data_IF_932393814385
#
_entry.id   IF_932393814385
#
_cell.length_a   1.000
_cell.length_b   1.000
_cell.length_c   1.000
_cell.angle_alpha   90.00
_cell.angle_beta   90.00
_cell.angle_gamma   90.00
#
_symmetry.space_group_name_H-M   'P 1'
#
loop_
_entity.id
_entity.type
_entity.pdbx_description
1 polymer ?
#
# COMPACT_ATOMS: atom_id res chain seq x y z
N UNK A 1 8.21 0.02 -5.12
CA UNK A 1 9.31 0.40 -4.72
C UNK A 1 9.94 0.35 -6.06
N UNK A 2 10.52 -0.42 -7.17
CA UNK A 2 10.86 -1.32 -8.03
C UNK A 2 10.69 0.29 -9.05
N UNK A 3 9.17 0.71 -9.53
CA UNK A 3 8.70 1.15 -10.57
C UNK A 3 8.87 2.87 -10.21
N UNK A 4 9.45 3.09 -8.29
CA UNK A 4 9.44 4.46 -8.10
C UNK A 4 10.69 4.92 -8.49
N UNK A 5 11.55 4.03 -8.12
CA UNK A 5 13.19 3.67 -8.17
C UNK A 5 13.50 4.21 -9.90
N UNK A 6 12.77 3.19 -10.80
CA UNK A 6 13.21 3.40 -11.85
C UNK A 6 12.59 4.90 -12.48
N UNK A 7 11.31 5.57 -12.42
CA UNK A 7 10.43 6.84 -12.88
C UNK A 7 11.79 7.60 -12.51
N UNK A 8 12.61 7.48 -11.60
CA UNK A 8 13.25 8.67 -10.86
C UNK A 8 14.50 8.07 -10.17
N UNK A 9 15.62 7.63 -11.30
CA UNK A 9 16.59 7.36 -10.70
C UNK A 9 17.45 7.72 -10.68
N UNK A 10 18.17 9.18 -10.52
CA UNK A 10 18.88 10.59 -10.32
C UNK A 10 18.70 11.07 -9.50
N UNK A 11 17.44 10.59 -8.48
CA UNK A 11 16.70 11.32 -7.50
C UNK A 11 16.62 10.49 -6.30
N UNK A 12 16.63 9.51 -7.13
CA UNK A 12 16.03 8.25 -5.67
C UNK A 12 17.40 7.27 -5.75
N UNK A 13 17.87 6.95 -3.98
CA UNK A 13 19.38 5.78 -3.93
C UNK A 13 18.25 4.79 -3.50
N UNK A 14 18.40 3.77 -3.52
CA UNK A 14 17.25 2.43 -2.74
C UNK A 14 18.78 1.74 -1.74
N UNK A 15 18.89 1.29 -0.64
CA UNK A 15 19.45 0.20 0.60
C UNK A 15 18.65 -0.62 0.54
N UNK A 16 18.93 -1.34 1.82
CA UNK A 16 18.23 -2.40 2.17
C UNK A 16 19.20 -3.10 3.90
N UNK A 17 18.75 -3.45 4.43
CA UNK A 17 19.20 -4.28 5.61
C UNK A 17 18.97 -5.87 5.49
N UNK A 18 18.23 -6.24 4.36
CA UNK A 18 18.30 -7.38 4.30
C UNK A 18 19.35 -8.14 3.37
N UNK A 19 19.38 -9.44 3.16
CA UNK A 19 20.87 -10.10 2.09
C UNK A 19 19.60 -10.68 1.38
N UNK A 20 18.58 -10.78 1.20
CA UNK A 20 17.74 -11.24 -0.56
C UNK A 20 18.17 -10.04 -1.39
N UNK A 21 18.11 -11.06 -2.55
CA UNK A 21 17.91 -10.29 -3.88
C UNK A 21 16.44 -9.42 -4.17
N UNK A 22 15.49 -9.84 -3.48
CA UNK A 22 14.04 -9.50 -3.92
C UNK A 22 13.77 -7.81 -4.97
N UNK A 23 14.79 -7.05 -4.21
CA UNK A 23 14.46 -5.31 -5.05
C UNK A 23 15.02 -5.65 -6.51
N UNK A 24 16.43 -6.40 -6.17
CA UNK A 24 16.93 -5.87 -7.84
C UNK A 24 16.56 -7.29 -8.70
N UNK A 25 15.59 -8.31 -8.00
CA UNK A 25 14.65 -9.17 -9.14
C UNK A 25 13.30 -8.33 -9.49
N UNK A 26 12.54 -7.13 -8.35
CA UNK A 26 11.56 -6.39 -8.93
C UNK A 26 11.69 -5.66 -9.93
N UNK A 27 13.50 -4.44 -9.62
CA UNK A 27 13.70 -4.07 -10.62
C UNK A 27 14.14 -4.51 -12.19
N UNK A 28 14.99 -5.60 -12.08
CA UNK A 28 14.56 -6.66 -13.41
C UNK A 28 13.52 -6.39 -14.01
N UNK A 29 12.41 -7.21 -13.05
CA UNK A 29 11.01 -7.73 -13.89
C UNK A 29 10.13 -6.49 -14.59
N UNK A 30 10.64 -4.94 -13.69
CA UNK A 30 10.08 -4.02 -14.06
C UNK A 30 10.81 -3.40 -15.65
N UNK A 31 11.69 -4.10 -16.27
CA UNK A 31 12.39 -3.85 -17.46
C UNK A 31 13.70 -3.35 -17.40
N UNK A 32 14.20 -3.32 -16.36
CA UNK A 32 15.89 -2.93 -16.02
C UNK A 32 16.66 -4.39 -16.77
N UNK A 33 17.55 -4.32 -17.46
CA UNK A 33 18.43 -5.06 -17.95
C UNK A 33 18.98 -6.06 -16.77
N UNK A 34 20.29 -4.75 -15.81
CA UNK A 34 20.59 -5.63 -14.42
C UNK A 34 19.90 -4.47 -13.60
N UNK A 35 21.43 -4.60 -12.47
CA UNK A 35 20.96 -3.84 -11.19
C UNK A 35 22.08 -4.49 -10.28
N UNK A 36 23.14 -3.32 -9.97
CA UNK A 36 24.18 -3.92 -9.00
C UNK A 36 23.89 -4.08 -7.70
N UNK A 37 24.44 -5.07 -7.13
CA UNK A 37 24.05 -5.44 -5.42
C UNK A 37 25.60 -4.74 -4.76
N UNK A 38 25.58 -3.72 -4.34
CA UNK A 38 26.91 -2.77 -3.81
C UNK A 38 26.66 -3.18 -2.14
N UNK A 39 27.70 -4.29 -1.87
CA UNK A 39 27.38 -4.74 -0.64
C UNK A 39 29.16 -3.98 0.39
N UNK A 40 30.02 -3.39 -0.47
CA UNK A 40 31.36 -2.70 0.04
C UNK A 40 31.06 -1.16 0.09
N UNK A 41 29.95 -0.32 -0.46
CA UNK A 41 30.56 0.72 -0.31
C UNK A 41 31.06 1.74 -1.87
N UNK A 42 31.46 0.53 -2.64
CA UNK A 42 31.51 1.03 -4.02
C UNK A 42 30.63 0.78 -4.67
N UNK A 43 30.26 2.22 -5.67
CA UNK A 43 29.16 2.39 -6.80
C UNK A 43 29.91 2.56 -8.46
N UNK A 44 29.82 1.75 -9.02
CA UNK A 44 29.68 2.33 -10.90
C UNK A 44 28.50 3.96 -10.79
N UNK A 45 29.43 5.34 -11.00
CA UNK A 45 28.66 5.99 -11.44
C UNK A 45 27.65 6.02 -12.32
N UNK A 46 26.14 6.41 -12.40
CA UNK A 46 25.31 6.25 -13.04
C UNK A 46 24.68 4.63 -13.69
N UNK A 47 25.05 3.73 -12.80
CA UNK A 47 24.59 2.26 -13.23
C UNK A 47 23.34 2.49 -12.02
N UNK A 48 22.33 1.74 -12.07
CA UNK A 48 21.34 1.05 -11.14
C UNK A 48 21.71 0.31 -9.96
N UNK A 49 21.74 0.97 -8.62
CA UNK A 49 22.23 -0.04 -7.83
C UNK A 49 21.20 0.08 -6.26
N UNK A 50 21.13 -1.16 -5.84
CA UNK A 50 20.71 -1.21 -4.32
C UNK A 50 21.97 -1.36 -3.31
N UNK A 51 22.15 -0.87 -2.23
CA UNK A 51 23.07 -0.55 -1.29
C UNK A 51 22.60 -1.69 -0.51
N UNK A 52 22.91 -2.65 0.38
CA UNK A 52 22.87 -3.80 1.24
C UNK A 52 23.93 -3.52 2.51
N UNK A 53 23.60 -2.74 3.60
CA UNK A 53 24.29 -2.23 4.25
C UNK A 53 24.51 -3.52 5.18
N UNK A 54 23.82 -4.64 5.43
CA UNK A 54 24.16 -5.91 5.76
C UNK A 54 24.65 -7.23 5.40
N UNK A 55 25.31 -6.75 3.84
CA UNK A 55 25.65 -7.69 2.35
C UNK A 55 24.36 -8.32 1.94
N UNK A 56 24.74 -9.21 1.26
CA UNK A 56 24.16 -9.76 -0.09
C UNK A 56 24.34 -11.19 -0.34
N UNK A 57 23.08 -11.95 -0.04
CA UNK A 57 22.77 -13.37 -0.17
C UNK A 57 22.53 -13.43 -1.92
N UNK A 58 23.53 -14.07 -2.82
CA UNK A 58 22.93 -14.54 -4.40
C UNK A 58 23.79 -15.64 -4.88
N UNK A 59 23.24 -15.73 -5.61
CA UNK A 59 23.58 -17.37 -5.83
C UNK A 59 24.19 -18.84 -5.17
N UNK A 60 23.59 -18.84 -3.67
CA UNK A 60 23.88 -19.59 -2.36
C UNK A 60 25.24 -19.07 -1.92
N UNK A 61 26.07 -17.86 -1.92
CA UNK A 61 26.89 -17.10 -2.13
C UNK A 61 26.75 -15.85 -0.94
N UNK A 62 27.33 -15.67 0.60
CA UNK A 62 26.88 -14.46 1.26
C UNK A 62 28.33 -13.48 0.84
N UNK A 63 28.22 -12.47 0.77
CA UNK A 63 29.06 -11.38 0.42
C UNK A 63 28.91 -10.19 1.56
N UNK A 64 30.00 -9.77 1.91
CA UNK A 64 30.06 -9.00 3.19
C UNK A 64 28.96 -9.51 3.90
N UNK A 65 28.47 -10.49 4.72
CA UNK A 65 27.31 -10.75 5.57
C UNK A 65 27.34 -10.00 6.97
N UNK A 66 26.96 -9.24 7.20
CA UNK A 66 26.95 -8.95 8.90
C UNK A 66 25.77 -9.23 9.71
N UNK A 67 25.89 -10.79 10.61
CA UNK A 67 24.82 -11.34 11.33
C UNK A 67 25.29 -11.24 12.69
N UNK A 68 26.13 -11.24 13.24
CA UNK A 68 26.82 -11.69 14.30
C UNK A 68 26.82 -10.67 15.01
N UNK A 69 26.41 -10.19 16.01
CA UNK A 69 26.95 -9.35 18.01
C UNK A 69 28.14 -8.36 17.66
N UNK A 70 29.23 -9.67 17.05
CA UNK A 70 30.48 -8.83 16.78
C UNK A 70 30.37 -8.48 15.19
N UNK A 71 30.00 -8.70 14.73
CA UNK A 71 30.68 -7.77 13.13
C UNK A 71 29.48 -6.12 13.75
N UNK A 72 28.39 -6.36 14.49
CA UNK A 72 27.95 -5.11 14.30
C UNK A 72 28.56 -3.80 15.82
N UNK A 73 29.21 -4.68 16.64
CA UNK A 73 30.06 -4.28 17.26
C UNK A 73 31.26 -3.35 16.80
N UNK A 74 31.83 -3.79 15.77
CA UNK A 74 33.06 -3.65 14.94
C UNK A 74 32.16 -2.55 13.99
N UNK A 75 30.93 -2.69 13.79
CA UNK A 75 30.66 -1.93 12.66
C UNK A 75 30.38 -0.28 13.09
N UNK A 76 29.70 -0.19 14.42
CA UNK A 76 29.11 0.34 15.22
C UNK A 76 30.22 1.08 15.68
N UNK A 77 31.43 0.32 16.36
CA UNK A 77 32.72 0.93 16.96
C UNK A 77 33.79 2.07 15.53
N UNK A 78 33.88 1.61 14.21
CA UNK A 78 33.96 1.95 13.22
C UNK A 78 33.19 3.13 12.67
N UNK A 79 34.16 4.11 13.32
CA UNK A 79 33.22 5.59 12.69
C UNK A 79 33.63 6.26 11.00
N UNK A 80 34.69 5.25 10.11
CA UNK A 80 34.56 5.11 8.89
C UNK A 80 33.81 4.35 8.32
N UNK A 81 33.20 3.19 9.08
CA UNK A 81 32.53 2.75 7.96
C UNK A 81 31.02 3.06 7.23
N UNK A 82 31.48 2.22 5.86
CA UNK A 82 30.95 3.20 4.74
C UNK A 82 29.72 2.77 4.48
N UNK A 83 28.73 1.88 5.27
CA UNK A 83 27.30 2.57 6.05
C UNK A 83 27.11 3.67 6.71
N UNK A 84 27.98 4.21 7.45
CA UNK A 84 27.28 5.38 7.98
C UNK A 84 27.43 6.61 6.94
N UNK A 85 28.94 6.67 6.50
CA UNK A 85 28.86 7.62 5.42
C UNK A 85 27.89 7.33 4.24
N UNK A 86 27.83 6.50 3.82
CA UNK A 86 26.64 6.60 3.01
C UNK A 86 25.24 6.89 3.16
N UNK A 87 24.97 6.73 4.96
CA UNK A 87 23.71 7.21 5.13
C UNK A 87 23.76 8.61 5.08
N UNK A 88 24.83 9.13 5.85
CA UNK A 88 25.12 10.47 6.02
C UNK A 88 25.14 11.17 4.57
N UNK A 89 26.24 10.91 3.98
CA UNK A 89 25.82 11.26 2.51
C UNK A 89 24.32 11.06 2.32
N UNK A 90 23.66 10.14 2.12
CA UNK A 90 21.96 9.97 1.54
C UNK A 90 21.36 11.61 2.29
N UNK A 91 21.33 11.43 3.70
CA UNK A 91 21.10 12.89 4.36
C UNK A 91 20.89 14.10 4.00
N UNK A 92 22.33 14.37 3.55
CA UNK A 92 22.70 15.58 3.16
C UNK A 92 22.39 16.10 1.89
N UNK A 93 22.13 14.58 0.85
CA UNK A 93 21.09 14.78 -0.76
C UNK A 93 19.64 15.03 -0.56
N UNK A 94 19.09 14.68 0.36
CA UNK A 94 17.44 14.60 0.43
C UNK A 94 17.27 13.53 1.72
N UNK A 95 15.63 13.79 1.66
CA UNK A 95 14.43 13.13 3.01
C UNK A 95 15.30 11.51 2.94
N UNK A 96 15.53 10.63 4.25
CA UNK A 96 15.41 9.30 4.35
C UNK A 96 14.18 8.84 4.90
N UNK A 97 13.62 7.90 3.81
CA UNK A 97 12.24 7.10 4.75
C UNK A 97 12.60 5.11 4.83
N UNK A 98 12.51 4.88 5.99
CA UNK A 98 12.56 3.76 6.57
C UNK A 98 11.59 3.12 6.43
N UNK A 99 11.45 1.98 5.38
CA UNK A 99 10.53 1.30 5.34
C UNK A 99 10.22 -0.29 5.66
N UNK A 100 9.69 -0.72 6.61
CA UNK A 100 9.98 -1.63 6.97
C UNK A 100 10.88 -2.53 7.61
N UNK A 101 11.80 -1.64 8.52
CA UNK A 101 12.39 -1.59 9.43
C UNK A 101 12.27 -2.08 10.62
N UNK A 102 12.06 -3.44 11.11
CA UNK A 102 12.02 -3.85 12.91
C UNK A 102 12.29 -3.01 13.66
N UNK A 103 11.51 -2.62 14.58
CA UNK A 103 11.68 -1.66 15.67
C UNK A 103 12.70 -1.98 16.56
N UNK A 104 13.13 -3.17 16.32
CA UNK A 104 14.71 -3.51 17.28
C UNK A 104 15.70 -3.90 16.34
N UNK A 105 15.83 -3.39 15.13
CA UNK A 105 16.56 -2.95 14.38
C UNK A 105 17.47 -2.10 15.30
N UNK A 106 19.05 -2.90 15.94
CA UNK A 106 20.07 -2.05 16.93
C UNK A 106 20.72 -0.87 15.83
N UNK A 107 21.26 -1.68 14.72
CA UNK A 107 22.24 -0.98 13.85
C UNK A 107 21.91 0.32 13.15
N UNK A 108 20.84 0.30 12.28
CA UNK A 108 20.64 1.46 11.87
C UNK A 108 19.99 2.62 13.02
N UNK A 109 19.17 2.14 13.77
CA UNK A 109 18.80 3.02 14.92
C UNK A 109 19.92 3.68 15.55
N UNK A 110 21.54 3.00 15.60
CA UNK A 110 22.64 3.34 16.24
C UNK A 110 23.59 4.20 14.96
N UNK A 111 23.52 4.40 14.14
CA UNK A 111 23.92 4.71 12.65
C UNK A 111 22.74 5.74 12.72
N UNK A 112 22.00 5.95 12.83
CA UNK A 112 20.85 7.51 12.79
C UNK A 112 21.34 8.12 13.59
N UNK A 113 21.37 7.59 15.07
CA UNK A 113 21.70 8.44 16.50
C UNK A 113 22.80 9.34 16.45
N UNK A 114 23.65 8.88 15.94
CA UNK A 114 25.01 9.07 15.77
C UNK A 114 25.17 10.43 14.40
N UNK A 115 24.67 9.94 13.33
CA UNK A 115 24.51 11.27 12.79
C UNK A 115 23.67 12.45 12.85
N UNK A 116 22.36 11.96 13.67
CA UNK A 116 21.93 13.47 14.07
C UNK A 116 22.03 14.00 15.13
N UNK A 117 22.99 13.28 15.45
CA UNK A 117 23.47 13.62 16.97
C UNK A 117 25.09 14.95 16.72
N UNK A 118 25.85 13.97 15.84
CA UNK A 118 27.07 14.34 15.63
C UNK A 118 26.94 15.47 14.55
N UNK A 119 25.84 15.27 13.61
CA UNK A 119 26.47 15.71 11.45
C UNK A 119 24.93 16.79 11.87
N UNK A 120 23.90 17.13 12.45
CA UNK A 120 22.90 17.82 12.63
C UNK A 120 22.15 17.64 11.12
N UNK A 121 21.67 16.75 10.38
CA UNK A 121 21.55 17.03 8.65
C UNK A 121 19.85 17.75 8.55
N UNK A 122 20.37 18.47 7.76
CA UNK A 122 19.08 19.56 7.19
C UNK A 122 17.94 18.67 6.75
N UNK A 123 18.05 17.67 6.16
CA UNK A 123 16.90 16.31 5.36
C UNK A 123 16.46 16.26 6.70
N UNK A 124 15.13 15.19 6.75
CA UNK A 124 14.52 14.24 7.64
C UNK A 124 14.87 13.08 7.44
N UNK A 125 14.87 12.36 8.33
CA UNK A 125 14.50 11.12 8.42
C UNK A 125 13.44 10.53 9.10
N UNK A 126 12.56 9.50 7.93
CA UNK A 126 11.45 9.53 8.37
C UNK A 126 10.97 7.78 8.69
N UNK A 127 10.38 7.53 9.95
CA UNK A 127 10.54 5.86 10.29
C UNK A 127 8.64 5.74 9.47
N UNK A 128 8.59 4.91 8.88
CA UNK A 128 7.08 4.00 9.14
C UNK A 128 7.03 3.04 10.02
N UNK A 129 5.71 3.47 10.65
CA UNK A 129 5.58 2.79 12.16
C UNK A 129 3.69 1.90 11.10
N UNK A 130 3.83 0.68 11.58
CA UNK A 130 3.04 0.54 10.64
C UNK A 130 1.95 -1.07 11.36
N UNK A 131 0.51 -0.27 11.75
CA UNK A 131 0.11 -1.66 13.21
C UNK A 131 -0.28 -2.99 12.29
N UNK A 132 -0.18 -3.16 10.90
CA UNK A 132 -0.47 -4.46 10.39
C UNK A 132 0.61 -5.32 10.97
N UNK A 133 1.98 -4.53 10.29
CA UNK A 133 3.26 -4.96 10.57
C UNK A 133 3.56 -5.74 12.00
N UNK A 134 3.35 -4.65 12.96
CA UNK A 134 3.09 -4.86 14.28
C UNK A 134 1.58 -6.13 14.79
N UNK A 135 0.82 -6.79 14.19
CA UNK A 135 0.10 -7.75 14.36
C UNK A 135 -0.90 -7.25 16.05
N UNK A 136 -1.08 -5.78 15.61
CA UNK A 136 -1.76 -5.58 16.53
C UNK A 136 -3.01 -4.71 15.85
N UNK A 137 -4.53 -4.98 16.94
CA UNK A 137 -5.61 -4.29 16.67
C UNK A 137 -6.01 -2.38 16.44
N UNK A 138 -6.52 -2.11 16.18
CA UNK A 138 -6.92 -0.60 16.36
C UNK A 138 -6.76 0.10 17.38
N UNK A 139 -7.46 -0.75 18.45
CA UNK A 139 -7.28 -0.24 19.97
C UNK A 139 -6.27 -0.18 20.59
N UNK A 140 -5.75 -1.03 20.71
CA UNK A 140 -4.08 -1.40 21.44
C UNK A 140 -3.50 -0.68 20.41
N UNK A 141 -3.29 -0.61 19.04
CA UNK A 141 -2.49 0.65 18.06
C UNK A 141 -2.91 1.81 18.75
N UNK A 142 -3.68 2.50 18.84
CA UNK A 142 -3.69 3.63 19.72
C UNK A 142 -3.94 4.19 21.12
N UNK A 143 -3.38 2.93 21.64
CA UNK A 143 -2.75 2.95 23.10
C UNK A 143 -1.34 3.30 23.66
N UNK A 144 -0.47 2.45 22.16
CA UNK A 144 0.71 2.17 22.21
C UNK A 144 1.41 3.17 20.96
N UNK A 145 0.86 3.67 19.95
CA UNK A 145 1.30 4.77 19.00
C UNK A 145 2.19 5.79 19.23
N UNK A 146 2.33 6.53 20.17
CA UNK A 146 2.62 7.30 20.51
C UNK A 146 3.70 6.85 21.65
N UNK A 147 4.24 6.06 22.09
CA UNK A 147 5.47 5.14 22.67
C UNK A 147 6.04 4.61 21.77
N UNK A 148 5.47 4.06 20.66
CA UNK A 148 6.25 3.70 19.64
C UNK A 148 7.35 4.72 18.86
N UNK A 149 6.52 5.80 18.24
CA UNK A 149 6.74 7.38 17.80
C UNK A 149 8.07 7.69 18.60
N UNK A 150 7.95 7.92 19.72
CA UNK A 150 8.45 8.43 20.52
C UNK A 150 9.32 7.73 21.08
N UNK A 151 9.81 6.51 20.57
CA UNK A 151 11.31 5.89 20.83
C UNK A 151 11.98 6.41 19.50
N UNK A 152 11.51 6.47 18.24
CA UNK A 152 12.36 7.04 17.15
C UNK A 152 12.71 8.60 16.76
N UNK A 153 11.49 9.19 17.52
CA UNK A 153 11.38 10.68 17.69
C UNK A 153 12.57 11.05 18.69
N UNK A 154 13.10 10.65 19.84
CA UNK A 154 13.50 10.55 20.44
C UNK A 154 15.47 10.71 20.00
N UNK A 155 15.95 9.68 18.79
CA UNK A 155 16.73 10.00 18.14
C UNK A 155 17.02 10.63 17.10
N UNK A 156 15.86 11.40 16.61
CA UNK A 156 15.81 12.60 15.72
C UNK A 156 15.57 12.28 14.53
N UNK A 157 14.71 11.05 14.27
CA UNK A 157 13.88 10.70 13.46
C UNK A 157 12.35 11.24 13.32
N UNK A 158 11.67 11.74 12.08
CA UNK A 158 9.65 11.38 12.56
C UNK A 158 9.22 10.29 12.20
N UNK A 159 8.69 9.88 13.44
CA UNK A 159 7.58 8.76 12.53
C UNK A 159 6.31 8.57 12.22
N UNK A 160 5.90 8.12 11.31
CA UNK A 160 4.56 8.19 10.47
C UNK A 160 3.77 6.64 10.89
N UNK A 161 3.13 7.02 11.75
CA UNK A 161 1.97 6.38 12.11
C UNK A 161 1.07 5.58 10.55
N UNK A 162 1.00 4.57 10.48
CA UNK A 162 0.06 4.12 9.46
C UNK A 162 -0.83 2.67 9.87
N UNK A 163 -1.81 2.15 9.17
CA UNK A 163 -2.80 1.12 9.63
C UNK A 163 -2.40 -0.01 8.80
N UNK A 164 -2.00 0.10 7.72
CA UNK A 164 -2.06 -0.93 6.67
C UNK A 164 -0.82 -1.28 5.99
N UNK A 165 -0.01 -2.07 5.72
CA UNK A 165 1.18 -2.24 4.97
C UNK A 165 1.04 -0.87 3.36
N UNK A 166 -0.05 -1.46 3.24
CA UNK A 166 -0.33 -0.46 1.45
C UNK A 166 -0.11 0.55 1.33
N UNK A 167 0.04 1.27 2.85
CA UNK A 167 -0.06 2.57 3.47
C UNK A 167 1.42 3.34 2.61
N UNK A 168 2.33 1.95 3.33
CA UNK A 168 4.16 2.63 2.68
C UNK A 168 4.42 2.78 1.29
N UNK A 169 3.47 1.53 0.80
CA UNK A 169 3.99 1.62 -0.42
C UNK A 169 3.31 2.74 -1.22
N UNK A 170 2.10 3.18 -0.97
CA UNK A 170 1.78 4.70 -1.26
C UNK A 170 2.12 5.96 -1.17
N UNK A 171 2.78 5.48 0.47
CA UNK A 171 3.48 7.04 0.69
C UNK A 171 4.99 6.95 -0.20
N UNK A 172 5.22 5.82 -0.54
CA UNK A 172 6.34 5.88 -1.75
C UNK A 172 6.20 6.30 -2.95
N UNK A 173 5.09 5.70 -3.81
CA UNK A 173 4.18 6.28 -4.83
C UNK A 173 4.34 8.01 -4.69
N UNK A 174 3.94 8.86 -3.24
CA UNK A 174 3.39 10.34 -3.40
C UNK A 174 4.70 10.97 -3.13
N UNK A 175 5.85 10.52 -2.47
CA UNK A 175 6.48 11.27 -2.32
C UNK A 175 7.08 12.13 -3.07
N UNK A 176 7.59 11.57 -4.74
CA UNK A 176 8.17 12.24 -5.84
C UNK A 176 7.20 13.70 -5.98
N UNK A 177 5.56 13.80 -5.37
CA UNK A 177 4.43 14.53 -6.23
C UNK A 177 4.47 15.61 -4.73
N UNK A 178 5.21 15.82 -3.57
CA UNK A 178 4.70 16.03 -2.50
C UNK A 178 5.23 17.18 -2.68
N UNK A 179 6.58 18.12 -2.93
CA UNK A 179 6.76 18.90 -3.52
C UNK A 179 5.89 20.18 -4.67
N UNK A 180 5.06 19.37 -5.20
CA UNK A 180 4.12 20.18 -6.52
C UNK A 180 3.32 20.70 -5.45
N UNK A 181 3.10 22.24 -6.29
CA UNK A 181 2.26 23.28 -5.75
C UNK A 181 0.57 22.70 -5.83
N UNK A 182 0.55 22.02 -6.93
CA UNK A 182 -1.20 21.55 -6.88
C UNK A 182 -1.09 19.71 -5.55
N UNK A 183 0.02 19.74 -5.36
CA UNK A 183 -0.69 18.31 -4.38
C UNK A 183 -1.52 18.10 -3.59
N UNK A 184 -2.28 17.10 -3.97
CA UNK A 184 -3.11 16.76 -3.08
C UNK A 184 -2.96 15.42 -2.43
N UNK A 185 -3.13 15.29 -1.11
CA UNK A 185 -2.90 13.89 -0.71
C UNK A 185 -4.28 12.89 -0.66
N UNK A 186 -3.57 11.36 -0.27
CA UNK A 186 -4.49 10.98 -1.23
C UNK A 186 -5.89 10.62 -0.30
N UNK A 187 -5.76 11.37 1.13
CA UNK A 187 -7.11 11.41 1.51
C UNK A 187 -7.91 12.32 0.99
N UNK A 188 -7.52 13.33 0.64
CA UNK A 188 -7.89 14.74 0.01
C UNK A 188 -8.60 14.31 -1.34
N UNK A 189 -7.95 13.29 -2.14
CA UNK A 189 -8.15 12.72 -3.35
C UNK A 189 -10.34 12.52 -3.22
N UNK A 190 -9.63 11.05 -2.08
CA UNK A 190 -10.69 10.45 -1.75
C UNK A 190 -12.06 11.34 -1.35
N UNK A 191 -11.43 12.49 -0.18
CA UNK A 191 -12.85 13.34 0.05
C UNK A 191 -13.22 14.03 -1.17
N UNK A 192 -12.75 14.48 -2.36
CA UNK A 192 -12.75 15.01 -3.83
C UNK A 192 -14.23 14.03 -4.23
N UNK A 193 -13.46 12.52 -4.21
CA UNK A 193 -14.37 11.69 -4.84
C UNK A 193 -15.88 11.40 -4.33
N UNK A 194 -15.59 11.56 -2.79
CA UNK A 194 -16.79 11.33 -1.83
C UNK A 194 -17.92 12.67 -2.81
N UNK A 195 -17.35 13.91 -2.53
CA UNK A 195 -18.05 15.10 -3.02
C UNK A 195 -18.87 14.90 -3.80
N UNK A 196 -17.76 14.48 -5.31
CA UNK A 196 -18.67 14.68 -6.32
C UNK A 196 -19.77 14.03 -6.70
N UNK A 197 -19.32 12.52 -5.98
CA UNK A 197 -20.45 11.59 -5.57
C UNK A 197 -21.85 12.10 -5.25
N UNK A 198 -21.72 12.28 -3.99
CA UNK A 198 -22.66 13.12 -3.26
C UNK A 198 -23.33 13.66 -3.58
N UNK A 199 -23.05 14.99 -4.36
CA UNK A 199 -23.46 16.15 -5.11
C UNK A 199 -24.81 15.40 -6.22
N UNK A 200 -24.27 14.22 -6.71
CA UNK A 200 -24.68 13.48 -7.72
C UNK A 200 -25.70 12.38 -7.79
N UNK A 201 -26.34 12.16 -6.21
CA UNK A 201 -26.57 11.50 -5.06
C UNK A 201 -27.53 10.17 -5.85
N UNK A 202 -28.39 11.08 -6.04
CA UNK A 202 -29.98 10.35 -6.81
C UNK A 202 -29.71 10.07 -8.06
N UNK A 203 -28.54 10.43 -8.83
CA UNK A 203 -28.40 10.29 -10.73
C UNK A 203 -27.82 8.83 -10.34
N UNK A 204 -26.80 8.85 -9.73
CA UNK A 204 -25.83 7.52 -9.69
C UNK A 204 -26.01 6.85 -8.85
N UNK A 205 -27.31 6.43 -7.98
CA UNK A 205 -27.76 5.21 -7.36
C UNK A 205 -28.82 4.71 -8.59
N UNK A 206 -29.28 5.32 -9.63
CA UNK A 206 -29.87 4.27 -10.28
C UNK A 206 -28.92 4.11 -11.11
N UNK A 207 -28.07 4.81 -11.87
CA UNK A 207 -27.07 4.70 -13.25
C UNK A 207 -26.18 3.92 -12.51
N UNK A 208 -25.75 3.44 -10.72
CA UNK A 208 -24.42 2.35 -10.56
C UNK A 208 -25.27 1.15 -10.11
N UNK A 209 -26.77 1.01 -9.84
CA UNK A 209 -27.40 0.12 -9.45
C UNK A 209 -27.80 -0.79 -11.02
N UNK A 210 -28.33 0.24 -11.93
CA UNK A 210 -28.17 -0.70 -13.22
C UNK A 210 -27.01 -1.38 -13.78
N UNK A 211 -25.74 -0.23 -13.11
CA UNK A 211 -24.12 -1.01 -13.79
C UNK A 211 -24.14 -2.14 -13.44
N UNK A 212 -24.42 -2.05 -11.69
CA UNK A 212 -23.70 -3.66 -11.19
C UNK A 212 -24.89 -4.66 -11.27
N UNK A 213 -26.08 -4.36 -11.77
CA UNK A 213 -26.69 -5.47 -12.59
C UNK A 213 -26.21 -6.30 -13.58
N UNK A 214 -25.64 -5.29 -14.83
CA UNK A 214 -24.48 -5.76 -15.88
C UNK A 214 -23.55 -6.81 -15.44
N UNK A 215 -22.50 -5.99 -14.54
CA UNK A 215 -21.48 -6.71 -14.03
C UNK A 215 -21.72 -7.91 -13.41
N UNK A 216 -23.14 -8.00 -12.50
CA UNK A 216 -23.08 -9.27 -11.56
C UNK A 216 -23.71 -10.65 -12.65
N UNK A 217 -23.93 -10.12 -13.71
CA UNK A 217 -25.01 -11.02 -14.55
C UNK A 217 -23.59 -11.69 -15.83
N UNK A 218 -22.44 -10.57 -16.25
CA UNK A 218 -21.38 -10.84 -16.95
C UNK A 218 -20.50 -11.55 -16.20
N UNK A 219 -20.25 -10.97 -14.79
CA UNK A 219 -19.53 -12.09 -13.40
C UNK A 219 -20.15 -13.77 -13.62
N UNK A 220 -21.27 -13.99 -13.56
CA UNK A 220 -22.11 -15.12 -13.23
C UNK A 220 -22.21 -16.16 -14.51
N UNK A 221 -21.89 -15.36 -16.07
CA UNK A 221 -22.01 -15.83 -17.19
C UNK A 221 -20.15 -16.40 -17.03
N UNK A 222 -19.81 -15.79 -16.68
CA UNK A 222 -18.21 -15.77 -17.25
C UNK A 222 -17.47 -16.49 -16.08
N UNK A 223 -18.20 -16.64 -14.62
CA UNK A 223 -17.36 -17.87 -14.14
C UNK A 223 -18.30 -18.93 -13.68
N UNK A 224 -19.60 -19.16 -14.82
CA UNK A 224 -19.91 -19.81 -14.00
C UNK A 224 -21.17 -20.22 -12.78
N UNK A 225 -21.35 -19.01 -12.05
CA UNK A 225 -21.65 -19.11 -11.01
C UNK A 225 -22.76 -18.04 -10.64
N UNK A 226 -23.41 -18.47 -9.76
CA UNK A 226 -24.88 -17.41 -9.54
C UNK A 226 -23.99 -16.09 -8.42
N UNK A 227 -24.34 -15.14 -8.91
CA UNK A 227 -24.23 -13.86 -8.31
C UNK A 227 -25.52 -13.46 -7.83
N UNK A 228 -25.64 -13.39 -6.48
CA UNK A 228 -26.47 -13.28 -5.43
C UNK A 228 -26.56 -11.62 -5.16
N UNK A 229 -25.61 -10.63 -5.54
CA UNK A 229 -25.59 -9.05 -4.97
C UNK A 229 -24.34 -9.00 -5.96
N UNK A 230 -24.18 -7.83 -6.15
CA UNK A 230 -23.45 -6.70 -6.67
C UNK A 230 -23.63 -5.56 -5.71
N UNK A 231 -22.14 -5.04 -5.40
CA UNK A 231 -22.37 -3.91 -4.52
C UNK A 231 -20.93 -2.96 -4.76
N UNK A 232 -21.05 -1.26 -5.15
CA UNK A 232 -19.87 -0.53 -5.13
C UNK A 232 -19.70 0.00 -3.38
N UNK A 233 -18.68 0.09 -2.69
CA UNK A 233 -18.24 0.88 -2.03
C UNK A 233 -17.44 2.34 -1.99
N UNK A 234 -17.53 2.96 -1.55
CA UNK A 234 -16.80 4.34 -1.87
C UNK A 234 -16.28 4.72 -0.86
N UNK A 235 -14.83 5.18 -0.36
CA UNK A 235 -14.07 5.60 0.53
C UNK A 235 -14.50 6.57 0.68
N UNK A 236 -14.84 7.38 2.11
CA UNK A 236 -15.38 9.05 2.58
C UNK A 236 -14.49 9.85 2.34
N UNK A 237 -12.94 8.78 2.59
CA UNK A 237 -11.61 10.05 2.90
C UNK A 237 -11.28 10.08 4.24
N UNK A 238 -12.41 9.87 5.31
CA UNK A 238 -11.87 9.51 6.74
C UNK A 238 -12.50 8.03 7.41
N UNK A 239 -11.40 7.07 6.61
CA UNK A 239 -11.05 5.79 7.04
C UNK A 239 -12.15 4.82 7.48
N UNK A 240 -13.45 4.88 6.32
CA UNK A 240 -14.32 4.57 6.05
C UNK A 240 -14.91 4.28 4.45
N UNK A 241 -15.56 3.26 4.60
CA UNK A 241 -16.23 2.93 3.34
C UNK A 241 -17.86 3.15 3.92
N UNK A 242 -18.51 3.65 2.23
CA UNK A 242 -19.61 3.87 2.65
C UNK A 242 -20.33 2.83 1.34
N UNK A 243 -21.61 2.16 1.67
CA UNK A 243 -21.87 0.98 0.89
C UNK A 243 -22.89 2.17 -0.31
N UNK A 244 -22.08 2.69 -1.02
CA UNK A 244 -22.86 3.55 -1.93
C UNK A 244 -23.61 3.15 -2.67
N UNK A 245 -23.82 1.74 -4.28
CA UNK A 245 -24.67 1.37 -4.41
C UNK A 245 -25.10 0.01 -4.42
N UNK A 246 -26.18 -0.69 -4.30
CA UNK A 246 -25.95 -2.31 -4.44
C UNK A 246 -27.32 -2.96 -5.68
N UNK A 247 -27.35 -3.47 -5.97
CA UNK A 247 -27.70 -3.88 -6.97
C UNK A 247 -29.13 -4.32 -6.70
N UNK A 248 -30.46 -3.26 -7.41
CA UNK A 248 -31.64 -4.06 -6.48
C UNK A 248 -32.07 -2.79 -5.44
N UNK A 249 -31.34 -2.20 -4.89
CA UNK A 249 -31.45 -1.40 -3.95
C UNK A 249 -31.25 -0.23 -4.01
N UNK A 250 -32.25 0.73 -3.61
CA UNK A 250 -31.97 2.54 -3.76
C UNK A 250 -32.09 2.78 -2.70
N UNK A 251 -30.80 3.75 -1.87
CA UNK A 251 -30.86 4.81 -0.75
C UNK A 251 -31.46 5.95 -1.27
N UNK A 252 -32.16 7.04 -0.32
CA UNK A 252 -32.64 7.68 -0.41
C UNK A 252 -31.97 8.75 -0.43
N UNK A 253 -30.85 8.75 0.50
CA UNK A 253 -29.89 10.23 0.51
C UNK A 253 -28.74 9.53 1.19
N UNK A 254 -27.81 10.02 1.40
CA UNK A 254 -26.41 9.99 1.67
C UNK A 254 -26.33 9.67 3.19
N UNK A 255 -27.38 9.94 3.80
CA UNK A 255 -27.22 9.33 5.29
C UNK A 255 -27.69 8.34 5.73
N UNK A 256 -28.15 7.90 4.63
CA UNK A 256 -28.65 6.02 4.71
C UNK A 256 -27.43 5.10 4.50
N UNK A 257 -26.70 5.64 4.44
CA UNK A 257 -25.57 4.29 3.67
C UNK A 257 -24.85 4.03 4.59
N UNK A 258 -24.80 2.93 4.60
CA UNK A 258 -24.05 2.07 5.89
C UNK A 258 -22.78 2.47 5.84
N UNK A 259 -21.83 2.67 6.55
CA UNK A 259 -20.70 2.99 6.76
C UNK A 259 -19.83 2.17 7.39
N UNK A 260 -18.46 1.68 7.08
CA UNK A 260 -17.85 0.68 7.31
C UNK A 260 -16.42 0.77 7.59
N UNK A 261 -15.96 0.21 8.52
CA UNK A 261 -14.42 0.84 8.60
C UNK A 261 -13.34 0.02 7.48
N UNK A 262 -12.21 1.07 7.27
CA UNK A 262 -11.36 0.15 6.13
C UNK A 262 -10.51 -0.42 7.30
N UNK A 263 -9.31 -1.18 7.07
CA UNK A 263 -7.84 -1.89 7.66
C UNK A 263 -7.61 -3.36 7.41
N UNK A 264 -6.42 -3.76 6.85
CA UNK A 264 -6.30 -5.29 7.08
C UNK A 264 -7.45 -5.70 8.06
N UNK A 265 -7.53 -5.53 9.41
CA UNK A 265 -8.42 -6.48 10.21
C UNK A 265 -9.76 -6.01 10.21
N UNK A 266 -10.09 -5.43 8.94
CA UNK A 266 -11.82 -4.95 9.24
C UNK A 266 -13.26 -6.28 8.77
N UNK A 267 -13.45 -6.28 9.72
CA UNK A 267 -14.72 -7.36 9.55
C UNK A 267 -15.58 -7.41 8.42
N UNK A 268 -15.29 -6.34 7.36
CA UNK A 268 -15.50 -6.16 5.87
C UNK A 268 -14.39 -6.44 4.74
N UNK A 269 -14.67 -8.00 4.36
CA UNK A 269 -13.76 -7.45 3.05
C UNK A 269 -13.67 -7.08 2.14
N UNK A 270 -14.65 -5.81 2.11
CA UNK A 270 -14.37 -4.65 1.25
C UNK A 270 -13.27 -3.12 1.93
N UNK A 271 -13.38 -3.48 3.36
CA UNK A 271 -12.86 -2.59 3.64
C UNK A 271 -11.13 -3.37 3.71
N UNK A 272 -10.77 -4.71 3.86
CA UNK A 272 -9.60 -5.26 3.69
C UNK A 272 -8.90 -4.96 2.15
N UNK A 273 -9.99 -5.34 0.93
CA UNK A 273 -9.44 -5.13 -0.19
C UNK A 273 -9.19 -3.22 -0.47
N UNK A 274 -9.75 -3.06 0.03
CA UNK A 274 -8.99 -1.24 -0.11
C UNK A 274 -7.65 -0.95 0.30
N UNK A 275 -7.40 -1.73 1.94
CA UNK A 275 -6.96 -1.35 2.37
C UNK A 275 -5.18 -1.88 2.25
N UNK A 276 -5.43 -3.17 1.65
CA UNK A 276 -4.18 -4.40 1.10
C UNK A 276 -3.96 -3.74 -0.40
N UNK A 277 -4.90 -2.49 -1.11
CA UNK A 277 -4.84 -2.33 -2.06
C UNK A 277 -4.91 -3.68 -3.24
N UNK A 278 -5.68 -4.52 -2.65
CA UNK A 278 -5.41 -6.06 -3.65
C UNK A 278 -7.23 -6.62 -3.66
N UNK A 279 -7.34 -7.56 -4.55
CA UNK A 279 -8.59 -8.28 -5.08
C UNK A 279 -8.23 -9.37 -3.75
N UNK A 280 -9.53 -9.66 -3.35
CA UNK A 280 -9.89 -10.66 -2.46
C UNK A 280 -11.00 -11.33 -2.63
N UNK A 281 -10.51 -12.42 -2.41
CA UNK A 281 -11.67 -13.96 -2.49
C UNK A 281 -12.02 -14.32 -1.62
N UNK A 282 -12.87 -14.75 -0.88
CA UNK A 282 -12.91 -15.04 1.04
C UNK A 282 -14.65 -15.89 0.75
N UNK A 283 -14.54 -17.18 1.49
CA UNK A 283 -15.40 -18.10 1.64
C UNK A 283 -16.52 -16.87 3.49
N UNK A 284 -17.54 -17.00 2.88
CA UNK A 284 -18.29 -15.93 3.83
C UNK A 284 -18.43 -17.08 5.35
N UNK A 285 -17.89 -16.77 6.26
CA UNK A 285 -17.90 -16.99 7.61
C UNK A 285 -19.50 -17.52 7.94
N UNK A 286 -19.83 -18.59 7.80
CA UNK A 286 -21.89 -18.83 8.79
C UNK A 286 -21.44 -18.62 9.87
N UNK A 287 -22.59 -17.81 10.05
CA UNK A 287 -23.50 -17.49 11.58
C UNK A 287 -24.21 -18.46 11.50
N UNK A 288 -24.44 -18.88 12.71
CA UNK A 288 -25.68 -20.15 12.99
C UNK A 288 -27.09 -19.22 13.16
N UNK A 289 -27.22 -17.70 13.09
CA UNK A 289 -27.86 -16.76 13.12
C UNK A 289 -28.50 -16.35 11.93
N UNK A 290 -27.37 -16.23 10.85
CA UNK A 290 -27.58 -16.01 9.43
C UNK A 290 -27.10 -16.23 8.14
N UNK A 291 -27.55 -17.19 7.62
CA UNK A 291 -27.02 -18.25 6.82
C UNK A 291 -26.99 -17.01 5.44
N UNK A 292 -26.15 -16.70 5.06
CA UNK A 292 -25.97 -15.50 3.93
C UNK A 292 -26.39 -16.72 2.80
N UNK A 293 -27.17 -15.92 1.43
CA UNK A 293 -27.40 -16.98 0.76
C UNK A 293 -26.25 -17.52 -0.20
N UNK A 294 -24.88 -16.83 -0.06
CA UNK A 294 -23.90 -16.89 -0.92
C UNK A 294 -22.82 -17.57 -0.23
N UNK A 295 -21.87 -18.31 -0.79
CA UNK A 295 -20.92 -19.17 -0.03
C UNK A 295 -19.24 -18.28 -0.03
N UNK A 296 -18.97 -17.70 -0.90
CA UNK A 296 -18.05 -16.32 -0.93
C UNK A 296 -18.34 -15.28 -1.17
N UNK A 297 -17.21 -14.24 -1.29
CA UNK A 297 -17.11 -12.55 -1.80
C UNK A 297 -16.28 -12.62 -2.49
N UNK A 298 -16.52 -12.04 -3.72
CA UNK A 298 -14.86 -11.57 -4.55
C UNK A 298 -14.97 -9.83 -4.33
N UNK A 299 -14.07 -9.26 -3.77
CA UNK A 299 -13.48 -8.39 -3.58
C UNK A 299 -13.15 -7.42 -4.38
N UNK A 300 -12.91 -6.34 -5.22
CA UNK A 300 -11.92 -5.90 -6.25
C UNK A 300 -11.73 -4.22 -6.21
N UNK A 301 -10.78 -4.04 -5.44
CA UNK A 301 -10.35 -2.62 -5.30
C UNK A 301 -10.60 -1.76 -6.55
N UNK A 302 -10.87 -0.58 -6.71
CA UNK A 302 -10.87 0.40 -7.54
C UNK A 302 -10.03 1.71 -7.58
N UNK A 303 -8.83 2.03 -8.68
CA UNK A 303 -8.00 2.18 -8.21
C UNK A 303 -8.68 4.12 -9.25
N UNK A 304 -8.68 5.28 -8.68
CA UNK A 304 -8.74 6.27 -8.79
C UNK A 304 -7.54 7.59 -9.24
N UNK A 305 -7.76 8.09 -10.10
CA UNK A 305 -6.91 9.09 -10.02
C UNK A 305 -6.73 10.07 -11.14
N UNK A 306 -6.26 11.09 -11.06
CA UNK A 306 -6.50 12.47 -12.33
C UNK A 306 -5.10 12.57 -13.53
N UNK A 307 -4.39 11.47 -13.42
CA UNK A 307 -3.39 11.25 -13.88
C UNK A 307 -1.94 12.35 -14.17
N UNK A 308 -2.51 12.94 -12.72
CA UNK A 308 -1.37 14.22 -12.38
C UNK A 308 -0.16 13.58 -10.86
N UNK A 309 -1.18 12.49 -10.29
CA UNK A 309 -0.71 12.03 -9.32
C UNK A 309 -1.00 10.72 -8.96
N UNK A 310 -0.05 10.12 -8.24
CA UNK A 310 -0.36 8.61 -8.09
C UNK A 310 -1.55 7.91 -7.93
N UNK A 311 -1.89 6.44 -8.78
CA UNK A 311 -3.82 6.54 -8.79
C UNK A 311 -3.67 5.95 -7.10
N UNK A 312 -4.86 6.05 -6.49
CA UNK A 312 -5.40 5.45 -5.08
C UNK A 312 -6.55 4.59 -5.10
N UNK A 313 -6.27 3.30 -4.10
CA UNK A 313 -7.64 2.92 -4.10
C UNK A 313 -8.75 3.62 -3.33
N UNK A 314 -9.74 3.66 -4.48
CA UNK A 314 -10.69 4.95 -3.65
C UNK A 314 -12.16 4.17 -3.97
N UNK A 315 -12.50 3.00 -4.24
CA UNK A 315 -13.40 2.68 -4.13
C UNK A 315 -13.31 0.70 -4.38
N UNK A 316 -14.56 0.35 -3.99
CA UNK A 316 -14.59 -1.10 -4.05
C UNK A 316 -15.65 -2.16 -4.30
N UNK A 317 -15.59 -2.70 -5.25
CA UNK A 317 -16.80 -3.33 -5.83
C UNK A 317 -16.45 -4.87 -5.23
N UNK A 318 -17.51 -5.44 -4.34
CA UNK A 318 -18.27 -6.55 -4.34
C UNK A 318 -18.88 -7.68 -4.94
N UNK A 319 -18.88 -8.47 -5.30
CA UNK A 319 -20.15 -9.71 -5.40
C UNK A 319 -19.70 -10.76 -4.80
N UNK A 320 -21.09 -11.17 -4.28
CA UNK A 320 -21.35 -12.48 -3.24
C UNK A 320 -21.55 -13.23 -4.36
N UNK A 321 -20.84 -14.75 -4.16
CA UNK A 321 -20.65 -16.01 -5.17
C UNK A 321 -21.14 -16.83 -4.74
N UNK A 322 -22.01 -17.92 -5.32
CA UNK A 322 -22.73 -19.19 -4.72
C UNK A 322 -21.90 -20.31 -4.52
N UNK A 323 -20.28 -20.21 -5.07
CA UNK A 323 -19.15 -20.95 -4.76
C UNK A 323 -18.38 -20.93 -4.28
N UNK A 324 -17.76 -21.70 -3.21
CA UNK A 324 -16.42 -21.15 -2.15
C UNK A 324 -14.85 -20.61 -3.27
N UNK A 325 -14.90 -20.34 -2.66
CA UNK A 325 -13.43 -19.35 -2.86
C UNK A 325 -12.33 -20.56 -3.10
N UNK A 326 -12.27 -21.50 -2.53
CA UNK A 326 -11.13 -22.64 -2.96
C UNK A 326 -11.69 -22.98 -4.41
N UNK A 327 -12.94 -23.18 -4.62
CA UNK A 327 -13.14 -23.48 -6.28
C UNK A 327 -13.10 -22.66 -7.28
N UNK A 328 -12.93 -21.45 -6.88
CA UNK A 328 -13.14 -20.13 -7.85
C UNK A 328 -11.33 -19.85 -7.89
N UNK A 329 -10.94 -20.54 -7.17
CA UNK A 329 -9.04 -20.48 -6.89
C UNK A 329 -8.84 -20.99 -7.96
N UNK A 330 -8.78 -22.52 -8.65
CA UNK A 330 -8.84 -23.47 -9.59
C UNK A 330 -8.62 -22.19 -10.69
N UNK A 331 -9.36 -21.48 -11.41
CA UNK A 331 -9.82 -20.57 -12.18
C UNK A 331 -9.41 -19.44 -12.00
N UNK A 332 -8.29 -19.16 -11.57
CA UNK A 332 -7.89 -17.85 -10.85
C UNK A 332 -7.79 -16.90 -12.71
N UNK A 333 -6.85 -17.54 -13.59
CA UNK A 333 -6.79 -16.61 -15.23
C UNK A 333 -8.30 -16.30 -15.64
N UNK A 334 -9.39 -16.76 -15.34
CA UNK A 334 -10.55 -16.68 -15.73
C UNK A 334 -10.94 -14.99 -14.83
N UNK A 335 -11.20 -15.55 -13.83
CA UNK A 335 -12.05 -13.43 -12.79
C UNK A 335 -10.96 -13.13 -13.00
N UNK A 336 -9.32 -13.27 -13.26
CA UNK A 336 -8.69 -12.17 -13.24
C UNK A 336 -8.72 -11.28 -14.10
N UNK A 337 -8.59 -11.97 -15.47
CA UNK A 337 -9.73 -11.10 -16.56
C UNK A 337 -10.40 -10.31 -16.36
N UNK A 338 -12.01 -10.81 -15.97
CA UNK A 338 -12.82 -10.13 -15.51
C UNK A 338 -12.80 -9.10 -14.15
N UNK A 339 -11.72 -9.28 -13.43
CA UNK A 339 -11.56 -8.49 -12.24
C UNK A 339 -10.73 -7.01 -12.90
N UNK A 340 -9.72 -7.30 -14.16
CA UNK A 340 -8.84 -6.29 -14.79
C UNK A 340 -10.06 -5.49 -15.78
N UNK A 341 -10.98 -6.07 -16.21
CA UNK A 341 -12.04 -4.86 -17.12
C UNK A 341 -12.80 -4.27 -16.54
N UNK A 342 -13.63 -5.26 -15.25
CA UNK A 342 -14.44 -4.29 -14.50
C UNK A 342 -13.71 -3.10 -13.73
N UNK A 343 -12.63 -3.66 -13.06
CA UNK A 343 -11.44 -2.62 -12.38
C UNK A 343 -11.41 -1.26 -13.10
N UNK A 344 -10.46 -0.96 -14.51
CA UNK A 344 -10.49 -0.66 -15.33
C UNK A 344 -12.27 0.66 -15.69
N UNK A 345 -12.83 -0.09 -15.98
CA UNK A 345 -13.97 0.29 -16.50
C UNK A 345 -14.73 1.31 -15.00
N UNK A 346 -14.61 0.77 -13.65
CA UNK A 346 -15.18 1.53 -12.66
C UNK A 346 -14.19 2.73 -12.19
N UNK A 347 -12.86 2.55 -12.71
CA UNK A 347 -11.71 3.39 -12.66
C UNK A 347 -11.95 4.48 -13.53
N UNK A 348 -12.33 4.09 -14.58
CA UNK A 348 -13.14 5.32 -15.18
C UNK A 348 -14.33 6.39 -15.12
N UNK A 349 -15.65 5.30 -14.53
CA UNK A 349 -16.72 5.93 -14.55
C UNK A 349 -16.38 7.09 -13.76
N UNK A 350 -15.95 6.58 -12.17
CA UNK A 350 -15.56 7.02 -10.92
C UNK A 350 -14.51 7.78 -11.00
N UNK A 351 -13.23 8.35 -11.73
CA UNK A 351 -12.29 8.81 -11.87
C UNK A 351 -13.25 10.05 -13.09
N UNK A 352 -13.93 10.11 -13.94
CA UNK A 352 -14.51 10.74 -14.61
C UNK A 352 -15.44 11.73 -14.25
N UNK A 353 -15.57 11.08 -13.12
CA UNK A 353 -17.08 12.33 -12.33
C UNK A 353 -15.91 13.38 -11.47
N UNK A 354 -14.88 12.44 -10.77
CA UNK A 354 -14.38 13.48 -9.76
C UNK A 354 -13.60 14.26 -9.67
N UNK A 355 -12.62 14.05 -11.40
CA UNK A 355 -11.47 14.87 -11.41
C UNK A 355 -11.34 15.37 -13.03
N UNK A 356 -12.24 14.77 -14.03
CA UNK A 356 -12.48 15.66 -15.21
C UNK A 356 -13.34 17.09 -15.16
N UNK A 357 -12.91 17.87 -15.54
CA UNK A 357 -13.24 19.48 -15.42
C UNK A 357 -13.63 20.06 -16.55
#
# INVERSE_FOLDING_TARGET
>A
VAGHFLASRDRTTLATLNFDTLLETAIIREGEPYVTAVHDGSRDPGEPAVHHLHGVVFDQTAYGPVVGFTDYAELVANEEAWQRQFLSAALAHGPLLLAGTSYRDPDIRHWLHLIFRDESPENPALVTVVREGLGLDRTVFGTVDTALASEWESIGLTALQMEDLADVALVIRELQHVSRSNYRAPQDRARQVWKSHARNFTTLQDRYGESLSVDAATVGALLDVVVHRATLWIANGEGHLARWATEGVRYRDVGYLKLVPTGHDSPWIAGEAIASEEVKLKDVERDVQVSPTWQSVLAIPIFVGDGEMPDFAGAVLTFGLSESAAGLLEREETWSTVVEELSTAWSARIGNLSFKH
#
